data_IF_599263840256
#
_entry.id   IF_599263840256
#
_cell.length_a   1.000
_cell.length_b   1.000
_cell.length_c   1.000
_cell.angle_alpha   90.00
_cell.angle_beta   90.00
_cell.angle_gamma   90.00
#
_symmetry.space_group_name_H-M   'P 1'
#
loop_
_entity.id
_entity.type
_entity.pdbx_description
1 polymer ?
#
# COMPACT_ATOMS: atom_id res chain seq x y z
N UNK A 1 -15.33 -11.76 2.10
CA UNK A 1 -14.76 -9.93 1.82
C UNK A 1 -13.71 -9.51 2.94
N UNK A 2 -12.41 -8.89 3.23
CA UNK A 2 -11.99 -7.95 4.37
C UNK A 2 -12.19 -6.41 3.72
N UNK A 3 -12.96 -5.46 4.49
CA UNK A 3 -13.06 -4.16 4.43
C UNK A 3 -11.57 -3.59 4.46
N UNK A 4 -11.27 -2.93 3.50
CA UNK A 4 -10.04 -2.50 3.13
C UNK A 4 -9.68 -1.47 4.21
N UNK A 5 -8.87 -1.22 4.62
CA UNK A 5 -8.08 -0.36 5.33
C UNK A 5 -7.35 0.72 4.65
N UNK A 6 -8.14 2.16 4.92
CA UNK A 6 -8.12 3.38 4.19
C UNK A 6 -7.13 4.24 4.57
N UNK A 7 -5.89 4.90 4.27
CA UNK A 7 -5.06 6.11 4.62
C UNK A 7 -5.04 6.92 3.30
N UNK A 8 -5.40 8.24 3.66
CA UNK A 8 -5.51 9.74 3.32
C UNK A 8 -4.34 10.65 3.50
N UNK A 9 -3.28 10.93 2.47
CA UNK A 9 -2.53 11.76 2.76
C UNK A 9 -2.65 13.13 1.86
N UNK A 10 -2.07 14.17 1.83
CA UNK A 10 -1.89 15.38 1.11
C UNK A 10 -0.34 15.63 0.87
N UNK A 11 0.04 15.27 -0.13
CA UNK A 11 1.84 15.94 -0.57
C UNK A 11 1.81 16.74 -1.45
N UNK A 12 3.15 17.48 -1.14
CA UNK A 12 3.10 18.40 -2.21
C UNK A 12 4.40 17.64 -3.19
N UNK A 13 3.99 17.67 -4.27
CA UNK A 13 5.59 17.18 -5.55
C UNK A 13 6.49 16.88 -5.29
N UNK A 14 7.02 17.60 -4.43
CA UNK A 14 8.40 17.37 -3.87
C UNK A 14 8.91 16.05 -3.39
N UNK A 15 7.92 15.85 -2.10
CA UNK A 15 8.13 15.18 -1.25
C UNK A 15 6.70 13.62 -1.17
N UNK A 16 5.91 13.43 -2.53
CA UNK A 16 5.06 12.51 -2.94
C UNK A 16 5.93 11.31 -2.82
N UNK A 17 6.97 11.06 -3.53
CA UNK A 17 7.53 9.87 -3.69
C UNK A 17 7.80 9.57 -1.86
N UNK A 18 8.79 10.03 -1.83
CA UNK A 18 9.59 9.93 -0.51
C UNK A 18 8.34 9.19 1.04
N UNK A 19 7.17 10.21 1.10
CA UNK A 19 6.09 10.03 2.00
C UNK A 19 5.15 8.67 1.51
N UNK A 20 4.97 8.57 0.42
CA UNK A 20 4.46 7.27 -0.31
C UNK A 20 5.32 6.18 -0.10
N UNK A 21 6.49 6.18 -0.34
CA UNK A 21 7.50 5.04 -0.33
C UNK A 21 7.57 4.91 1.70
N UNK A 22 7.50 5.69 3.10
CA UNK A 22 7.56 5.86 3.77
C UNK A 22 6.42 4.84 4.17
N UNK A 23 4.95 5.14 4.17
CA UNK A 23 4.18 4.71 4.40
C UNK A 23 4.38 3.50 4.45
N UNK A 24 4.16 2.79 2.78
CA UNK A 24 4.12 1.25 2.11
C UNK A 24 5.55 0.30 3.10
N UNK A 25 6.78 1.26 3.65
CA UNK A 25 7.38 0.73 4.52
C UNK A 25 6.32 0.12 6.13
N UNK A 26 5.86 1.54 6.25
CA UNK A 26 5.21 1.33 7.80
C UNK A 26 4.13 0.10 7.87
N UNK A 27 3.61 -0.22 7.02
CA UNK A 27 2.02 -0.77 6.48
C UNK A 27 3.14 -2.35 6.38
N UNK A 28 4.62 -2.32 5.96
CA UNK A 28 5.21 -3.22 5.66
C UNK A 28 5.77 -3.86 7.04
N UNK A 29 6.10 -2.81 7.74
CA UNK A 29 7.01 -3.24 9.40
C UNK A 29 5.61 -3.85 10.18
N UNK A 30 4.70 -3.94 10.16
CA UNK A 30 3.62 -4.15 11.01
C UNK A 30 2.86 -5.30 10.26
N UNK A 31 3.26 -5.67 9.25
CA UNK A 31 2.65 -7.29 8.53
C UNK A 31 3.84 -8.32 8.19
N UNK A 32 5.17 -7.85 8.11
CA UNK A 32 6.06 -9.08 7.51
C UNK A 32 6.75 -9.37 9.09
N UNK A 33 6.32 -10.63 9.17
CA UNK A 33 6.66 -11.54 10.74
C UNK A 33 7.65 -12.48 10.87
N UNK A 34 8.47 -11.92 9.50
CA UNK A 34 10.01 -12.75 9.72
C UNK A 34 11.04 -11.69 10.68
N UNK A 35 12.49 -12.53 10.70
CA UNK A 35 13.28 -11.84 11.80
C UNK A 35 13.51 -10.50 10.95
N UNK A 36 13.30 -9.82 11.00
CA UNK A 36 13.38 -8.07 10.44
C UNK A 36 14.20 -7.55 11.56
N UNK A 37 15.22 -6.36 10.71
CA UNK A 37 15.69 -5.79 11.97
C UNK A 37 15.40 -4.10 11.53
N UNK A 38 14.47 -4.02 12.52
CA UNK A 38 13.85 -2.76 12.62
C UNK A 38 14.91 -1.15 12.85
N UNK A 39 14.51 -0.34 11.58
CA UNK A 39 15.17 0.82 11.53
C UNK A 39 14.20 1.90 11.67
N UNK A 40 14.49 3.16 12.05
CA UNK A 40 13.65 4.33 11.76
C UNK A 40 14.74 5.07 10.39
N UNK A 41 13.71 6.28 9.91
CA UNK A 41 13.87 6.99 9.06
C UNK A 41 13.20 8.49 9.23
N UNK A 42 13.99 9.53 9.21
CA UNK A 42 13.06 10.63 9.12
C UNK A 42 12.32 10.88 7.88
N UNK A 43 11.21 11.48 7.88
CA UNK A 43 10.88 11.54 6.56
C UNK A 43 9.85 12.57 6.53
N UNK A 44 9.90 13.99 6.21
CA UNK A 44 9.58 15.12 6.53
C UNK A 44 10.04 15.55 8.06
N UNK A 45 9.03 16.00 9.01
CA UNK A 45 9.59 15.59 10.43
C UNK A 45 9.07 15.29 11.38
N UNK A 46 8.80 13.69 10.73
CA UNK A 46 7.79 12.40 11.11
C UNK A 46 9.16 11.19 11.16
N UNK A 47 9.40 10.51 12.55
CA UNK A 47 9.98 9.60 12.26
C UNK A 47 9.26 8.12 11.86
N UNK A 48 9.51 7.42 11.02
CA UNK A 48 8.78 6.29 10.42
C UNK A 48 9.75 5.29 10.32
N UNK A 49 9.03 4.13 10.89
CA UNK A 49 9.53 2.77 11.34
C UNK A 49 9.49 2.42 9.95
N UNK A 50 10.65 1.41 9.36
CA UNK A 50 11.58 0.92 8.16
C UNK A 50 11.97 -0.57 8.39
N UNK A 51 12.14 -1.05 7.41
CA UNK A 51 12.44 -2.15 7.76
C UNK A 51 13.82 -2.56 6.17
N UNK A 52 15.11 -2.89 7.42
CA UNK A 52 16.35 -2.69 6.98
C UNK A 52 16.87 -4.09 6.20
N UNK A 53 16.07 -3.84 4.32
CA UNK A 53 16.06 -4.56 3.36
C UNK A 53 16.21 -3.67 2.03
N UNK A 54 17.05 -3.75 1.43
CA UNK A 54 18.01 -3.25 0.42
C UNK A 54 17.00 -2.95 -0.85
N UNK A 55 16.70 -4.49 -0.85
CA UNK A 55 16.25 -5.10 -1.99
C UNK A 55 14.62 -4.46 -1.85
N UNK A 56 14.10 -4.62 -0.73
CA UNK A 56 12.54 -4.01 -0.07
C UNK A 56 12.58 -2.22 -0.79
N UNK A 57 13.52 -1.75 -0.20
CA UNK A 57 13.57 -0.40 -0.38
C UNK A 57 14.05 0.12 -1.71
N UNK A 58 14.33 -0.69 -2.65
CA UNK A 58 14.78 -0.12 -4.16
C UNK A 58 13.41 -0.88 -4.22
N UNK A 59 12.48 -1.82 -4.38
CA UNK A 59 11.27 -2.14 -4.89
C UNK A 59 10.14 -1.19 -4.40
N UNK A 60 9.87 -0.99 -3.50
CA UNK A 60 9.08 0.12 -2.79
C UNK A 60 9.80 1.73 -3.59
N UNK A 61 10.71 2.23 -3.80
CA UNK A 61 10.87 3.21 -4.01
C UNK A 61 10.59 3.43 -5.76
N UNK A 62 10.75 2.25 -6.38
CA UNK A 62 10.48 1.83 -7.67
C UNK A 62 9.11 2.09 -7.94
N UNK A 63 8.83 1.47 -7.19
CA UNK A 63 7.00 1.34 -7.03
C UNK A 63 6.35 2.88 -6.63
N UNK A 64 6.60 3.02 -5.75
CA UNK A 64 6.30 4.63 -5.58
C UNK A 64 6.62 6.17 -6.42
N UNK A 65 7.75 6.21 -7.04
CA UNK A 65 8.32 6.33 -8.61
C UNK A 65 7.14 6.52 -9.82
N UNK A 66 6.72 4.96 -9.85
CA UNK A 66 6.10 4.75 -10.90
C UNK A 66 4.89 5.53 -11.11
N UNK A 67 4.09 5.17 -9.67
CA UNK A 67 2.87 5.99 -9.12
C UNK A 67 2.80 7.47 -8.71
N UNK A 68 3.65 7.75 -8.28
CA UNK A 68 3.19 9.62 -8.35
C UNK A 68 3.68 10.06 -9.78
N UNK A 69 4.83 9.51 -10.63
CA UNK A 69 4.75 9.94 -11.80
C UNK A 69 3.62 9.96 -12.66
N UNK A 70 3.40 8.76 -12.31
CA UNK A 70 2.04 8.30 -13.22
C UNK A 70 0.64 9.27 -12.95
N UNK A 71 0.51 9.77 -12.02
CA UNK A 71 -0.91 10.81 -10.79
C UNK A 71 -0.50 12.12 -11.30
N UNK A 72 1.18 12.52 -11.70
CA UNK A 72 1.52 13.83 -12.31
C UNK A 72 1.01 14.09 -13.35
N UNK A 73 1.10 12.98 -14.72
CA UNK A 73 1.13 12.94 -15.94
C UNK A 73 -0.69 13.12 -16.20
N UNK A 74 -1.15 12.30 -15.25
CA UNK A 74 -2.67 12.46 -15.49
C UNK A 74 -3.29 11.82 -14.16
N UNK A 75 -4.34 13.49 -14.03
CA UNK A 75 -4.52 13.31 -12.28
C UNK A 75 -6.19 12.39 -13.06
N UNK A 76 -6.32 12.21 -13.79
CA UNK A 76 -7.62 11.44 -14.22
C UNK A 76 -7.12 9.67 -13.98
N UNK A 77 -5.94 9.52 -13.72
CA UNK A 77 -5.75 8.27 -12.90
C UNK A 77 -5.84 8.29 -11.87
N UNK A 78 -6.12 6.77 -11.03
CA UNK A 78 -6.40 6.48 -9.83
C UNK A 78 -5.56 7.11 -8.57
N UNK A 79 -5.71 7.91 -7.66
CA UNK A 79 -4.71 8.39 -6.58
C UNK A 79 -4.39 7.51 -5.47
N UNK A 80 -4.72 6.25 -6.24
CA UNK A 80 -4.51 5.15 -5.05
C UNK A 80 -3.14 4.20 -5.14
N UNK A 81 -2.85 3.87 -4.11
CA UNK A 81 -2.06 2.63 -4.07
C UNK A 81 -2.08 1.61 -3.22
N UNK A 82 -2.52 0.32 -3.79
CA UNK A 82 -3.07 -0.96 -2.78
C UNK A 82 -1.91 -1.95 -2.53
N UNK A 83 -2.35 -2.24 -1.44
CA UNK A 83 -1.41 -3.05 -0.72
C UNK A 83 -2.60 -4.31 -0.58
N UNK A 84 -1.97 -5.57 -1.05
CA UNK A 84 -2.50 -6.71 -0.94
C UNK A 84 -1.72 -7.63 -0.04
N UNK A 85 -2.62 -8.28 1.10
CA UNK A 85 -1.91 -9.68 1.47
C UNK A 85 -2.69 -11.16 1.72
N UNK A 86 -2.10 -12.08 1.59
CA UNK A 86 -2.44 -13.76 0.96
C UNK A 86 -1.97 -14.44 1.96
N UNK A 87 -2.81 -15.21 1.88
CA UNK A 87 -2.34 -16.37 2.98
C UNK A 87 -1.42 -17.49 1.88
N UNK A 88 -1.52 -17.39 0.65
CA UNK A 88 -0.52 -18.27 0.09
C UNK A 88 -0.49 -17.34 -1.14
N UNK A 89 0.90 -17.30 -1.89
CA UNK A 89 0.55 -17.24 -3.18
C UNK A 89 0.06 -16.69 -4.30
N UNK A 90 -0.76 -16.17 -4.36
CA UNK A 90 -1.74 -16.10 -5.40
C UNK A 90 -0.92 -16.45 -6.82
N UNK A 91 -1.79 -17.46 -7.21
CA UNK A 91 -1.64 -18.64 -8.67
C UNK A 91 -1.60 -17.70 -9.67
N UNK A 92 -0.83 -17.14 -10.47
CA UNK A 92 -0.61 -17.01 -11.74
C UNK A 92 -1.00 -17.40 -13.34
N UNK A 93 -2.33 -18.04 -12.77
CA UNK A 93 -2.92 -18.69 -13.81
C UNK A 93 -3.98 -18.12 -14.64
N UNK A 94 -3.56 -17.82 -15.78
CA UNK A 94 -4.69 -16.82 -16.61
C UNK A 94 -5.86 -17.77 -17.08
N UNK A 95 -6.13 -19.02 -15.92
CA UNK A 95 -7.68 -19.78 -16.76
C UNK A 95 -7.94 -19.80 -15.04
N UNK A 96 -7.77 -19.58 -13.86
CA UNK A 96 -8.43 -19.86 -12.72
C UNK A 96 -9.18 -18.82 -12.43
N UNK A 97 -10.54 -19.85 -12.45
CA UNK A 97 -11.79 -19.43 -11.93
C UNK A 97 -11.82 -19.06 -10.98
N UNK A 98 -10.85 -18.84 -9.70
CA UNK A 98 -10.32 -18.69 -8.44
C UNK A 98 -9.78 -17.82 -8.15
N UNK A 99 -9.57 -16.75 -8.13
CA UNK A 99 -8.88 -15.68 -7.70
C UNK A 99 -8.67 -16.06 -6.04
N UNK A 100 -7.35 -16.15 -6.05
CA UNK A 100 -7.04 -15.95 -4.94
C UNK A 100 -6.81 -14.57 -3.56
N UNK A 101 -7.95 -14.55 -2.89
CA UNK A 101 -8.75 -13.48 -2.36
C UNK A 101 -7.44 -13.36 -1.22
N UNK A 102 -7.24 -12.00 -0.98
CA UNK A 102 -6.43 -11.23 0.10
C UNK A 102 -7.23 -11.53 1.36
N UNK A 103 -6.23 -11.73 1.95
CA UNK A 103 -7.22 -11.54 3.89
C UNK A 103 -6.48 -10.09 3.92
N UNK A 104 -6.01 -9.37 3.94
CA UNK A 104 -5.95 -7.76 3.72
C UNK A 104 -5.97 -7.10 3.21
N UNK A 105 -6.20 -5.81 3.18
CA UNK A 105 -6.25 -4.77 1.79
C UNK A 105 -5.86 -3.46 2.60
N UNK A 106 -4.86 -2.93 1.78
CA UNK A 106 -4.51 -1.17 2.11
C UNK A 106 -4.97 -0.65 0.71
N UNK A 107 -5.25 0.58 1.18
CA UNK A 107 -5.62 1.32 0.63
C UNK A 107 -5.12 3.02 0.70
N UNK A 108 -3.83 3.14 -0.02
CA UNK A 108 -3.34 4.62 0.56
C UNK A 108 -3.91 5.45 -1.07
N UNK A 109 -4.56 6.31 -0.55
CA UNK A 109 -5.10 7.81 -1.52
C UNK A 109 -4.17 8.77 -1.02
N UNK A 110 -3.15 9.00 -2.49
CA UNK A 110 -2.45 10.01 -2.09
C UNK A 110 -2.96 11.22 -3.12
N UNK A 111 -3.24 12.44 -2.63
CA UNK A 111 -3.57 13.37 -3.06
C UNK A 111 -1.98 14.45 -3.60
N UNK A 112 -1.70 15.04 -4.57
CA UNK A 112 -0.35 15.35 -4.99
C UNK A 112 -0.73 17.12 -5.09
N UNK A 113 -0.55 17.93 -4.25
CA UNK A 113 -1.11 19.01 -4.52
C UNK A 113 -0.10 20.01 -5.39
N UNK A 114 -0.15 20.66 -6.33
CA UNK A 114 0.68 21.64 -6.86
C UNK A 114 1.01 23.14 -6.11
N UNK A 115 0.14 23.52 -6.06
CA UNK A 115 0.10 24.60 -5.04
C UNK A 115 0.82 24.64 -3.60
N UNK A 116 1.83 25.10 -3.17
CA UNK A 116 2.89 24.98 -1.74
C UNK A 116 1.96 25.15 -0.90
N UNK A 117 1.67 23.81 -0.46
CA UNK A 117 2.01 23.73 1.00
C UNK A 117 2.83 23.78 1.96
N UNK A 118 3.23 24.57 3.01
CA UNK A 118 4.25 24.60 3.32
C UNK A 118 4.66 23.18 3.68
N UNK A 119 5.64 22.86 3.45
CA UNK A 119 6.26 21.48 4.19
C UNK A 119 5.62 20.75 5.28
N UNK A 120 5.62 21.62 6.03
CA UNK A 120 4.69 21.56 7.58
C UNK A 120 3.38 20.28 7.32
N UNK A 121 2.48 21.08 6.24
CA UNK A 121 1.09 20.41 5.99
C UNK A 121 1.57 19.10 5.51
N UNK A 122 2.38 18.78 4.32
CA UNK A 122 2.60 17.64 3.91
C UNK A 122 3.47 16.57 5.32
N UNK A 123 3.87 16.92 6.32
CA UNK A 123 4.50 16.74 7.42
C UNK A 123 3.27 16.40 8.10
N UNK A 124 2.32 16.95 8.52
CA UNK A 124 1.08 16.84 9.74
C UNK A 124 -0.07 15.95 8.96
N UNK A 125 -0.29 15.94 7.43
CA UNK A 125 -1.25 14.94 6.64
C UNK A 125 -0.02 13.45 7.05
N UNK A 126 1.54 13.04 6.73
CA UNK A 126 2.05 11.90 6.80
C UNK A 126 2.17 11.50 8.29
N UNK A 127 1.90 12.13 9.16
CA UNK A 127 1.88 12.28 10.81
C UNK A 127 0.74 11.57 10.64
N UNK A 128 -0.38 12.33 10.66
CA UNK A 128 -2.11 11.77 10.74
C UNK A 128 -1.77 10.49 9.74
N UNK A 129 -1.91 10.46 8.68
CA UNK A 129 -1.52 8.80 8.54
C UNK A 129 -0.90 7.57 9.08
N UNK A 130 0.37 8.06 9.74
CA UNK A 130 0.78 6.88 10.42
C UNK A 130 0.22 6.72 11.76
N UNK A 131 -0.30 7.45 12.10
CA UNK A 131 -1.13 7.66 14.13
C UNK A 131 -2.46 6.72 13.24
N UNK A 132 -3.26 6.52 11.91
CA UNK A 132 -4.56 6.02 11.43
C UNK A 132 -4.25 4.64 11.58
N UNK A 133 -2.55 4.69 10.62
CA UNK A 133 -2.12 3.51 10.89
C UNK A 133 -1.99 2.27 11.25
N UNK A 134 -0.95 2.90 13.02
CA UNK A 134 -1.30 2.22 14.14
C UNK A 134 -2.43 1.63 14.87
N UNK A 135 -3.26 2.79 14.29
CA UNK A 135 -4.74 2.88 15.18
C UNK A 135 -5.19 1.21 14.26
N UNK A 136 -5.51 1.84 12.99
CA UNK A 136 -5.99 0.20 12.09
C UNK A 136 -5.65 -0.93 12.40
N UNK A 137 -3.93 -1.33 12.07
CA UNK A 137 -3.45 -2.45 12.71
C UNK A 137 -3.94 -2.59 14.17
N UNK A 138 -4.12 -2.14 15.21
CA UNK A 138 -4.34 -2.71 16.58
C UNK A 138 -5.70 -2.46 16.73
N UNK A 139 -6.68 -2.21 15.69
CA UNK A 139 -8.15 -2.63 15.37
C UNK A 139 -8.97 -3.68 15.34
N UNK A 140 -10.20 -4.16 16.11
CA UNK A 140 -10.94 -5.58 16.12
C UNK A 140 -10.48 -5.80 15.01
N UNK A 141 -10.74 -5.47 13.50
CA UNK A 141 -10.70 -5.33 12.13
C UNK A 141 -9.31 -6.18 11.48
N UNK A 142 -8.15 -6.04 12.69
CA UNK A 142 -7.44 -7.02 12.58
C UNK A 142 -7.46 -7.66 13.13
N UNK A 143 -7.53 -8.15 13.91
CA UNK A 143 -7.93 -9.02 15.37
C UNK A 143 -7.80 -10.67 14.93
N UNK A 144 -7.89 -10.66 13.38
CA UNK A 144 -7.88 -12.51 13.10
C UNK A 144 -6.39 -12.09 11.74
N UNK A 145 -5.36 -12.74 12.58
CA UNK A 145 -4.08 -12.91 11.83
C UNK A 145 -4.31 -14.18 11.95
N UNK A 146 -4.02 -14.75 9.82
CA UNK A 146 -4.11 -15.80 9.47
C UNK A 146 -2.88 -16.72 10.07
N UNK A 147 -2.93 -18.45 9.80
CA UNK A 147 -1.32 -18.69 10.35
C UNK A 147 -0.35 -18.06 8.85
N UNK A 148 1.08 -18.03 9.51
CA UNK A 148 2.03 -17.63 8.60
C UNK A 148 2.24 -19.11 7.85
N UNK A 149 1.66 -19.42 6.90
CA UNK A 149 1.86 -20.65 6.45
C UNK A 149 3.10 -20.94 5.27
N UNK A 150 4.12 -19.68 5.04
CA UNK A 150 5.04 -19.65 4.01
C UNK A 150 5.82 -20.18 4.56
N UNK A 151 6.95 -20.89 3.55
CA UNK A 151 8.17 -21.10 4.46
C UNK A 151 9.59 -20.51 4.61
N UNK A 152 9.21 -18.82 3.95
CA UNK A 152 9.98 -17.38 4.77
C UNK A 152 9.68 -17.21 5.67
N UNK A 153 8.67 -17.29 6.08
CA UNK A 153 7.89 -16.79 7.32
C UNK A 153 6.67 -15.51 7.17
N UNK A 154 6.97 -15.12 5.42
CA UNK A 154 6.21 -13.94 5.45
C UNK A 154 4.64 -14.22 4.84
N UNK A 155 3.84 -12.74 5.33
CA UNK A 155 2.85 -13.04 3.99
C UNK A 155 3.66 -12.83 2.61
N UNK A 156 2.65 -13.43 1.51
CA UNK A 156 2.70 -12.63 0.56
C UNK A 156 2.08 -11.81 0.38
N UNK A 157 2.75 -10.69 -0.33
CA UNK A 157 1.89 -9.32 -0.76
C UNK A 157 2.16 -8.97 -2.42
N UNK A 158 1.01 -8.33 -2.83
CA UNK A 158 0.87 -7.52 -3.86
C UNK A 158 1.24 -5.63 -4.03
N UNK A 159 1.46 -5.67 -4.27
CA UNK A 159 1.71 -3.95 -4.57
C UNK A 159 1.47 -3.39 -6.04
N UNK A 160 -0.15 -2.61 -5.66
CA UNK A 160 -0.84 -2.27 -7.24
C UNK A 160 -0.67 -0.91 -7.31
N UNK A 161 -0.25 -0.38 -8.27
CA UNK A 161 -0.48 1.20 -8.71
C UNK A 161 -0.22 1.25 -9.93
N UNK A 162 -1.15 2.61 -10.33
CA UNK A 162 -1.62 3.11 -11.61
C UNK A 162 -0.40 3.59 -12.64
N UNK A 163 0.26 2.33 -12.84
CA UNK A 163 1.32 2.71 -13.99
C UNK A 163 1.07 2.43 -15.24
N UNK A 164 1.99 3.51 -16.06
CA UNK A 164 1.59 3.18 -18.17
C UNK A 164 1.58 1.98 -18.17
N UNK A 165 2.56 0.75 -17.49
CA UNK A 165 2.58 -0.79 -18.32
C UNK A 165 1.46 -1.61 -17.41
N UNK A 166 1.17 -0.96 -16.38
CA UNK A 166 0.03 -2.32 -15.88
C UNK A 166 -1.67 -1.97 -16.29
N UNK A 167 -2.10 -2.37 -17.10
CA UNK A 167 -3.74 -2.26 -17.75
C UNK A 167 -4.62 -2.33 -15.78
N UNK A 168 -5.00 -1.24 -15.26
CA UNK A 168 -5.89 -1.12 -14.32
C UNK A 168 -7.88 -1.87 -15.09
N UNK A 169 -7.91 -1.92 -16.20
CA UNK A 169 -9.33 -2.22 -16.93
C UNK A 169 -9.14 -3.62 -16.33
N UNK A 170 -8.44 -4.68 -16.44
CA UNK A 170 -8.34 -6.07 -16.04
C UNK A 170 -8.10 -6.37 -14.57
N UNK A 171 -7.62 -5.32 -14.04
CA UNK A 171 -7.17 -5.60 -12.26
C UNK A 171 -8.84 -4.87 -11.83
N UNK A 172 -9.46 -3.64 -11.79
CA UNK A 172 -10.88 -3.21 -11.76
C UNK A 172 -11.60 -4.53 -12.11
N UNK A 173 -11.82 -4.35 -13.18
CA UNK A 173 -12.59 -5.85 -14.39
C UNK A 173 -12.58 -6.95 -13.17
N UNK A 174 -11.40 -7.40 -12.63
CA UNK A 174 -11.49 -8.53 -11.82
C UNK A 174 -11.63 -8.14 -9.91
N UNK A 175 -11.48 -7.21 -9.56
CA UNK A 175 -12.41 -6.55 -8.13
C UNK A 175 -13.82 -6.23 -8.49
N UNK A 176 -14.22 -5.52 -9.87
CA UNK A 176 -15.14 -5.07 -9.44
C UNK A 176 -16.79 -6.13 -10.45
N UNK A 177 -16.04 -7.08 -11.09
CA UNK A 177 -17.03 -8.53 -11.42
C UNK A 177 -17.26 -9.42 -10.09
N UNK A 178 -16.32 -9.17 -9.23
CA UNK A 178 -16.37 -10.11 -7.37
C UNK A 178 -17.61 -9.46 -6.73
N UNK A 179 -18.34 -8.27 -7.41
CA UNK A 179 -18.96 -7.12 -6.92
C UNK A 179 -20.32 -6.92 -7.24
N UNK A 180 -20.29 -8.24 -8.57
CA UNK A 180 -21.84 -8.02 -9.71
C UNK A 180 -21.87 -9.37 -9.12
N UNK A 181 -21.20 -10.66 -8.80
CA UNK A 181 -22.17 -12.74 -8.99
C UNK A 181 -22.25 -12.48 -7.41
N UNK A 182 -22.69 -11.90 -6.08
CA UNK A 182 -22.98 -11.77 -4.94
C UNK A 182 -23.87 -11.08 -4.46
N UNK A 183 -24.60 -10.99 -5.65
CA UNK A 183 -26.06 -10.11 -5.59
C UNK A 183 -27.16 -11.06 -5.85
N UNK A 184 -27.37 -12.23 -6.03
CA UNK A 184 -28.47 -13.28 -5.83
C UNK A 184 -28.62 -14.22 -4.77
#
# INVERSE_FOLDING_TARGET
MTTPLTLDVNLSSAVAIEATKALLHAILFHRLLGSIRPQTIDCLNVTVPILDDEELDQQLLAKATDFVDSLKRDTSKGNQVILLFYERPPKKTWFSRHTTEPWEQWVISVNVIDEDPPYAQSSESLQQALEKLVLLVNSRVCSYLPPVVSENGQYPYEIVVNSASEGWGTLLKRMLIENVSSGE
#
